data_IF_417686603122
#
_entry.id   IF_417686603122
#
_cell.length_a   1.000
_cell.length_b   1.000
_cell.length_c   1.000
_cell.angle_alpha   90.00
_cell.angle_beta   90.00
_cell.angle_gamma   90.00
#
_symmetry.space_group_name_H-M   'P 1'
#
loop_
_entity.id
_entity.type
_entity.pdbx_description
1 polymer ?
2 non-polymer ?
3 water ?
#
# COMPACT_ATOMS: atom_id res chain seq x y z
N UNK A 23 -11.38 -15.53 21.32
CA UNK A 23 -12.30 -14.59 22.04
C UNK A 23 -12.29 -13.18 21.44
N UNK A 24 -11.98 -13.11 20.15
CA UNK A 24 -11.99 -11.84 19.41
C UNK A 24 -13.15 -11.83 18.40
N UNK A 25 -13.62 -10.63 18.01
CA UNK A 25 -14.68 -10.54 16.99
C UNK A 25 -14.34 -11.30 15.71
N UNK A 26 -15.21 -12.22 15.31
CA UNK A 26 -14.97 -13.09 14.17
C UNK A 26 -15.34 -12.43 12.83
N UNK A 27 -16.13 -11.37 12.89
CA UNK A 27 -16.49 -10.60 11.70
C UNK A 27 -16.36 -9.09 11.95
N UNK A 28 -15.12 -8.59 12.07
CA UNK A 28 -14.91 -7.17 12.32
C UNK A 28 -15.43 -6.31 11.17
N UNK A 29 -15.86 -5.06 11.47
CA UNK A 29 -16.30 -4.15 10.41
C UNK A 29 -15.23 -3.98 9.33
N UNK A 30 -15.66 -4.05 8.08
CA UNK A 30 -14.75 -3.87 6.95
C UNK A 30 -14.55 -2.37 6.69
N UNK A 31 -13.33 -1.91 6.92
CA UNK A 31 -13.05 -0.48 6.85
C UNK A 31 -12.82 0.00 5.43
N UNK A 32 -13.47 1.12 5.09
CA UNK A 32 -13.30 1.76 3.80
C UNK A 32 -13.09 3.26 4.01
N UNK A 33 -12.85 3.98 2.91
CA UNK A 33 -12.72 5.43 2.93
C UNK A 33 -13.99 6.15 3.39
N UNK A 34 -15.13 5.47 3.35
CA UNK A 34 -16.41 6.06 3.78
C UNK A 34 -16.48 6.22 5.31
N UNK A 35 -15.66 5.44 6.02
CA UNK A 35 -15.51 5.58 7.46
C UNK A 35 -14.39 6.59 7.75
N UNK A 36 -14.77 7.76 8.24
CA UNK A 36 -13.83 8.84 8.51
C UNK A 36 -13.36 8.87 9.97
N UNK A 37 -13.88 7.95 10.78
CA UNK A 37 -13.70 8.00 12.25
C UNK A 37 -12.79 6.91 12.83
N UNK A 38 -13.11 5.65 12.54
CA UNK A 38 -12.45 4.51 13.17
C UNK A 38 -10.93 4.60 13.07
N UNK A 39 -10.27 4.53 14.22
CA UNK A 39 -8.81 4.52 14.30
C UNK A 39 -8.27 3.26 13.64
N UNK A 40 -7.39 3.46 12.65
CA UNK A 40 -6.83 2.35 11.89
C UNK A 40 -5.42 2.68 11.41
N UNK A 42 -3.24 2.84 7.95
CA UNK A 42 -3.34 2.89 6.50
C UNK A 42 -1.94 2.80 5.90
N UNK A 43 -1.79 1.98 4.86
CA UNK A 43 -0.56 1.96 4.08
C UNK A 43 -0.86 2.38 2.65
N UNK A 44 -0.09 3.34 2.15
CA UNK A 44 -0.18 3.75 0.75
C UNK A 44 1.07 3.27 0.03
N UNK A 45 0.87 2.36 -0.93
CA UNK A 45 1.96 1.89 -1.77
C UNK A 45 2.14 2.87 -2.91
N UNK A 46 3.11 3.77 -2.73
CA UNK A 46 3.32 4.92 -3.62
C UNK A 46 4.31 4.63 -4.74
N UNK A 48 3.80 3.03 -7.39
CA UNK A 48 3.63 1.64 -7.82
C UNK A 48 3.75 1.52 -9.32
N UNK A 49 4.54 0.55 -9.77
CA UNK A 49 4.78 0.34 -11.19
C UNK A 49 3.71 -0.58 -11.79
N UNK A 50 2.55 -0.01 -12.10
CA UNK A 50 1.44 -0.78 -12.68
C UNK A 50 0.97 -0.17 -14.00
N UNK A 51 1.55 -0.65 -15.10
CA UNK A 51 1.22 -0.16 -16.44
C UNK A 51 0.91 -1.30 -17.39
N UNK A 52 -0.23 -1.18 -18.08
CA UNK A 52 -0.69 -2.20 -19.00
C UNK A 52 -0.11 -2.01 -20.41
N UNK A 53 0.08 -3.13 -21.11
CA UNK A 53 0.48 -3.12 -22.51
C UNK A 53 -0.09 -4.34 -23.24
N UNK A 54 -0.50 -4.13 -24.49
CA UNK A 54 -1.03 -5.20 -25.31
C UNK A 54 0.06 -5.88 -26.12
N UNK A 55 0.66 -6.92 -25.53
CA UNK A 55 1.68 -7.76 -26.18
C UNK A 55 1.86 -9.07 -25.41
N UNK A 65 -3.56 -8.32 -22.83
CA UNK A 65 -2.91 -7.26 -22.06
C UNK A 65 -2.17 -7.83 -20.86
N UNK A 66 -0.98 -7.30 -20.60
CA UNK A 66 -0.17 -7.68 -19.44
C UNK A 66 0.40 -6.45 -18.72
N UNK A 67 0.83 -6.62 -17.47
CA UNK A 67 1.58 -5.59 -16.77
C UNK A 67 3.03 -5.62 -17.22
N UNK A 68 3.54 -4.46 -17.63
CA UNK A 68 4.96 -4.32 -17.99
C UNK A 68 5.85 -4.65 -16.79
N UNK A 69 6.83 -5.53 -17.02
CA UNK A 69 7.81 -5.88 -15.99
C UNK A 69 9.20 -6.16 -16.53
N UNK A 70 10.20 -5.95 -15.68
CA UNK A 70 11.62 -6.02 -16.07
C UNK A 70 12.13 -7.42 -16.46
N UNK A 71 11.43 -8.47 -16.06
CA UNK A 71 11.84 -9.84 -16.36
C UNK A 71 11.35 -10.31 -17.72
N UNK A 72 10.12 -9.93 -18.06
CA UNK A 72 9.45 -10.42 -19.25
C UNK A 72 9.56 -9.51 -20.48
N UNK A 73 9.78 -8.22 -20.25
CA UNK A 73 9.66 -7.23 -21.33
C UNK A 73 10.88 -6.32 -21.52
N UNK A 74 12.07 -6.87 -21.28
CA UNK A 74 13.31 -6.10 -21.43
C UNK A 74 13.47 -5.49 -22.81
N UNK A 75 13.18 -6.29 -23.85
CA UNK A 75 13.28 -5.85 -25.24
C UNK A 75 12.29 -4.76 -25.60
N UNK A 76 11.03 -4.96 -25.18
CA UNK A 76 9.97 -3.98 -25.36
C UNK A 76 10.25 -2.65 -24.66
N UNK A 77 10.62 -2.72 -23.38
CA UNK A 77 10.92 -1.53 -22.57
C UNK A 77 12.09 -0.73 -23.11
N UNK A 78 13.05 -1.43 -23.71
CA UNK A 78 14.22 -0.82 -24.34
C UNK A 78 13.79 -0.01 -25.56
N UNK A 79 12.93 -0.60 -26.39
CA UNK A 79 12.39 0.06 -27.59
C UNK A 79 11.46 1.22 -27.23
N UNK A 81 12.20 3.15 -24.86
CA UNK A 81 13.12 4.12 -24.31
C UNK A 81 13.07 4.23 -22.79
N UNK A 82 12.52 3.20 -22.15
CA UNK A 82 12.32 3.19 -20.70
C UNK A 82 13.53 2.61 -19.98
N UNK A 83 13.72 3.03 -18.73
CA UNK A 83 14.65 2.38 -17.83
C UNK A 83 14.02 1.04 -17.45
N UNK A 84 14.63 -0.05 -17.92
CA UNK A 84 14.08 -1.40 -17.71
C UNK A 84 13.85 -1.71 -16.23
N UNK A 85 14.72 -1.20 -15.37
CA UNK A 85 14.67 -1.44 -13.92
C UNK A 85 13.48 -0.80 -13.21
N UNK A 86 12.81 0.15 -13.86
CA UNK A 86 11.68 0.83 -13.22
C UNK A 86 10.37 0.03 -13.28
N UNK A 87 10.30 -0.95 -14.20
CA UNK A 87 9.10 -1.74 -14.37
C UNK A 87 9.04 -2.87 -13.35
N UNK A 88 8.53 -2.56 -12.16
CA UNK A 88 8.55 -3.51 -11.04
C UNK A 88 7.19 -3.72 -10.35
N UNK A 89 6.19 -4.26 -11.08
CA UNK A 89 4.89 -4.55 -10.46
C UNK A 89 4.95 -5.64 -9.37
N UNK A 90 6.01 -6.45 -9.39
CA UNK A 90 6.23 -7.50 -8.40
C UNK A 90 6.34 -6.95 -6.98
N UNK A 91 6.90 -5.74 -6.84
CA UNK A 91 7.03 -5.09 -5.54
C UNK A 91 5.65 -4.80 -4.93
N UNK A 92 4.75 -4.26 -5.74
CA UNK A 92 3.36 -4.00 -5.32
C UNK A 92 2.66 -5.32 -4.97
N UNK A 93 2.88 -6.35 -5.79
CA UNK A 93 2.31 -7.67 -5.57
C UNK A 93 2.69 -8.23 -4.19
N UNK A 94 3.99 -8.22 -3.89
CA UNK A 94 4.50 -8.78 -2.63
C UNK A 94 4.09 -7.97 -1.40
N UNK A 95 4.02 -6.65 -1.57
CA UNK A 95 3.54 -5.78 -0.50
C UNK A 95 2.09 -6.07 -0.17
N UNK A 96 1.25 -6.21 -1.19
CA UNK A 96 -0.16 -6.54 -1.01
C UNK A 96 -0.36 -7.86 -0.26
N UNK A 97 0.41 -8.88 -0.63
CA UNK A 97 0.34 -10.17 0.06
C UNK A 97 0.73 -10.06 1.54
N UNK A 98 1.88 -9.45 1.80
CA UNK A 98 2.35 -9.21 3.17
C UNK A 98 1.30 -8.45 4.01
N UNK A 99 0.76 -7.38 3.45
CA UNK A 99 -0.21 -6.52 4.14
C UNK A 99 -1.54 -7.21 4.42
N UNK A 100 -2.12 -7.83 3.39
CA UNK A 100 -3.44 -8.46 3.52
C UNK A 100 -3.44 -9.79 4.28
N UNK A 101 -2.28 -10.45 4.36
CA UNK A 101 -2.11 -11.67 5.16
C UNK A 101 -1.92 -11.40 6.65
N UNK A 102 -1.58 -10.15 6.99
CA UNK A 102 -1.17 -9.79 8.36
C UNK A 102 -2.29 -9.94 9.41
N UNK A 103 -1.91 -10.30 10.65
CA UNK A 103 -2.85 -10.30 11.78
C UNK A 103 -3.64 -8.99 11.92
N UNK A 104 -2.99 -7.84 11.67
CA UNK A 104 -3.69 -6.54 11.74
C UNK A 104 -4.83 -6.42 10.72
N UNK A 105 -4.63 -6.95 9.51
CA UNK A 105 -5.71 -6.95 8.51
C UNK A 105 -6.88 -7.84 8.91
N UNK A 106 -6.58 -9.04 9.40
CA UNK A 106 -7.60 -9.99 9.84
C UNK A 106 -8.40 -9.42 11.03
N UNK A 107 -7.74 -8.61 11.85
CA UNK A 107 -8.38 -7.93 12.97
C UNK A 107 -9.22 -6.72 12.54
N UNK A 108 -9.14 -6.38 11.25
CA UNK A 108 -9.93 -5.30 10.68
C UNK A 108 -9.44 -3.90 11.02
N UNK A 109 -8.13 -3.78 11.25
CA UNK A 109 -7.54 -2.49 11.63
C UNK A 109 -6.57 -1.96 10.57
N UNK A 110 -6.67 -2.49 9.35
CA UNK A 110 -5.79 -2.10 8.25
C UNK A 110 -6.55 -1.71 6.99
N UNK A 111 -6.07 -0.65 6.35
CA UNK A 111 -6.46 -0.31 4.98
C UNK A 111 -5.23 -0.11 4.12
N UNK A 112 -5.36 -0.47 2.85
CA UNK A 112 -4.30 -0.27 1.87
C UNK A 112 -4.81 0.54 0.68
N UNK A 113 -4.02 1.52 0.26
CA UNK A 113 -4.24 2.23 -1.00
C UNK A 113 -3.03 2.04 -1.90
N UNK A 114 -3.25 2.14 -3.21
CA UNK A 114 -2.16 2.10 -4.18
C UNK A 114 -2.13 3.40 -4.98
N UNK A 115 -0.96 4.06 -5.02
CA UNK A 115 -0.73 5.22 -5.87
C UNK A 115 0.31 4.84 -6.93
N UNK A 116 -0.13 4.69 -8.19
CA UNK A 116 0.80 4.32 -9.26
C UNK A 116 1.68 5.49 -9.69
N UNK A 117 2.80 5.17 -10.32
CA UNK A 117 3.75 6.18 -10.82
C UNK A 117 3.12 7.09 -11.89
N UNK A 118 1.97 6.68 -12.41
CA UNK A 118 1.26 7.45 -13.44
C UNK A 118 0.04 8.19 -12.85
N UNK A 119 -0.03 8.22 -11.52
CA UNK A 119 -1.07 8.99 -10.82
C UNK A 119 -2.45 8.35 -10.76
N UNK A 120 -2.51 7.03 -10.83
CA UNK A 120 -3.78 6.32 -10.61
C UNK A 120 -3.88 5.93 -9.13
N UNK A 121 -4.99 6.30 -8.51
CA UNK A 121 -5.23 5.97 -7.09
C UNK A 121 -6.24 4.84 -6.95
N UNK A 122 -5.88 3.83 -6.15
CA UNK A 122 -6.68 2.63 -5.99
C UNK A 122 -6.97 2.36 -4.52
N UNK A 123 -8.25 2.13 -4.20
CA UNK A 123 -8.63 1.66 -2.87
C UNK A 123 -8.78 0.14 -2.90
N UNK A 124 -8.15 -0.52 -1.93
CA UNK A 124 -8.18 -1.97 -1.80
C UNK A 124 -9.10 -2.37 -0.64
N UNK A 125 -10.14 -3.15 -0.94
CA UNK A 125 -11.02 -3.69 0.11
C UNK A 125 -10.23 -4.69 0.95
N UNK A 126 -10.27 -4.55 2.30
CA UNK A 126 -9.54 -5.46 3.20
C UNK A 126 -9.82 -6.95 2.98
N UNK A 127 -11.00 -7.28 2.44
CA UNK A 127 -11.40 -8.68 2.25
C UNK A 127 -10.96 -9.30 0.91
N UNK A 128 -10.41 -8.48 0.01
CA UNK A 128 -10.04 -8.97 -1.32
C UNK A 128 -8.98 -10.07 -1.24
N UNK A 129 -9.13 -11.07 -2.10
CA UNK A 129 -8.11 -12.09 -2.26
C UNK A 129 -7.19 -11.69 -3.41
N UNK A 130 -5.93 -11.44 -3.07
CA UNK A 130 -4.89 -11.17 -4.07
C UNK A 130 -4.25 -12.50 -4.47
N UNK A 131 -4.26 -12.82 -5.77
CA UNK A 131 -3.62 -14.05 -6.28
C UNK A 131 -2.15 -14.15 -5.86
N UNK A 132 -1.69 -15.36 -5.56
CA UNK A 132 -0.32 -15.58 -5.11
C UNK A 132 0.67 -15.62 -6.26
N UNK A 133 0.20 -16.02 -7.43
CA UNK A 133 1.05 -16.06 -8.62
C UNK A 133 1.02 -14.70 -9.31
N UNK A 134 2.19 -14.27 -9.79
CA UNK A 134 2.31 -12.99 -10.49
C UNK A 134 1.42 -12.90 -11.74
N UNK A 135 1.31 -14.02 -12.47
CA UNK A 135 0.52 -14.07 -13.70
C UNK A 135 -0.93 -13.64 -13.47
N UNK A 136 -1.56 -14.21 -12.45
CA UNK A 136 -2.96 -13.91 -12.12
C UNK A 136 -3.13 -12.56 -11.44
N UNK A 137 -2.11 -12.14 -10.70
CA UNK A 137 -2.07 -10.78 -10.15
C UNK A 137 -2.08 -9.75 -11.28
N UNK A 138 -1.24 -9.97 -12.28
CA UNK A 138 -1.18 -9.10 -13.47
C UNK A 138 -2.52 -9.06 -14.18
N UNK A 139 -3.13 -10.24 -14.35
CA UNK A 139 -4.45 -10.35 -14.96
C UNK A 139 -5.51 -9.56 -14.20
N UNK A 140 -5.49 -9.66 -12.88
CA UNK A 140 -6.38 -8.89 -12.02
C UNK A 140 -6.17 -7.37 -12.13
N UNK A 142 -4.76 -5.72 -14.66
CA UNK A 142 -5.17 -5.31 -16.00
C UNK A 142 -6.69 -5.05 -16.06
N UNK A 143 -7.47 -5.97 -15.51
CA UNK A 143 -8.92 -5.83 -15.46
C UNK A 143 -9.33 -4.59 -14.66
N UNK A 144 -8.71 -4.41 -13.49
CA UNK A 144 -8.97 -3.25 -12.63
C UNK A 144 -8.69 -1.93 -13.34
N UNK A 145 -7.54 -1.82 -13.99
CA UNK A 145 -7.12 -0.60 -14.65
C UNK A 145 -7.95 -0.26 -15.89
N UNK A 146 -8.55 -1.29 -16.48
CA UNK A 146 -9.40 -1.12 -17.67
C UNK A 146 -10.88 -0.90 -17.32
N UNK A 147 -11.38 -1.67 -16.36
CA UNK A 147 -12.79 -1.60 -15.96
C UNK A 147 -13.03 -0.58 -14.83
N UNK A 148 -11.95 -0.18 -14.17
CA UNK A 148 -11.96 0.83 -13.07
C UNK A 148 -12.42 0.29 -11.71
N UNK A 149 -12.92 -0.94 -11.68
CA UNK A 149 -13.24 -1.64 -10.44
C UNK A 149 -13.26 -3.16 -10.62
N UNK A 150 -13.16 -3.88 -9.50
CA UNK A 150 -13.32 -5.34 -9.46
C UNK A 150 -14.47 -5.66 -8.51
N UNK A 151 -15.46 -6.41 -9.00
CA UNK A 151 -16.66 -6.72 -8.24
C UNK A 151 -16.58 -8.09 -7.57
N UNK A 152 -17.24 -8.23 -6.42
CA UNK A 152 -17.30 -9.48 -5.68
C UNK A 152 -17.98 -10.60 -6.48
N UNK A 156 -22.24 -7.76 -4.90
CA UNK A 156 -21.95 -6.77 -5.94
C UNK A 156 -21.05 -5.64 -5.45
N UNK A 157 -20.57 -5.77 -4.21
CA UNK A 157 -19.65 -4.79 -3.61
C UNK A 157 -18.27 -4.83 -4.29
N UNK A 158 -17.62 -3.67 -4.35
CA UNK A 158 -16.33 -3.54 -5.03
C UNK A 158 -15.16 -3.91 -4.13
N UNK A 159 -14.32 -4.82 -4.61
CA UNK A 159 -13.17 -5.31 -3.88
C UNK A 159 -11.90 -4.52 -4.21
N UNK A 160 -11.88 -3.91 -5.39
CA UNK A 160 -10.83 -3.00 -5.81
C UNK A 160 -11.48 -1.89 -6.62
N UNK A 161 -11.06 -0.64 -6.40
CA UNK A 161 -11.69 0.50 -7.05
C UNK A 161 -10.70 1.62 -7.33
N UNK A 162 -10.69 2.10 -8.58
CA UNK A 162 -9.98 3.32 -8.95
C UNK A 162 -10.79 4.50 -8.40
N UNK A 163 -10.13 5.38 -7.66
CA UNK A 163 -10.78 6.53 -7.04
C UNK A 163 -10.07 7.84 -7.38
N UNK A 164 -10.72 8.96 -7.07
CA UNK A 164 -10.20 10.29 -7.43
C UNK A 164 -9.09 10.76 -6.50
N UNK A 165 -8.00 11.25 -7.09
CA UNK A 165 -6.98 11.98 -6.34
C UNK A 165 -7.56 13.30 -5.79
N UNK A 166 -7.01 13.83 -4.68
CA UNK A 166 -5.88 13.33 -3.88
C UNK A 166 -6.31 12.33 -2.79
N UNK A 167 -5.36 11.53 -2.32
CA UNK A 167 -5.59 10.55 -1.26
C UNK A 167 -6.20 11.17 0.01
N UNK A 168 -5.82 12.41 0.29
CA UNK A 168 -6.26 13.12 1.50
C UNK A 168 -7.78 13.36 1.56
N UNK A 169 -8.44 13.27 0.40
CA UNK A 169 -9.92 13.35 0.33
C UNK A 169 -10.60 12.11 0.91
N UNK A 170 -9.83 11.04 1.08
CA UNK A 170 -10.38 9.74 1.45
C UNK A 170 -9.97 9.25 2.84
N UNK A 171 -8.89 9.82 3.37
CA UNK A 171 -8.33 9.41 4.66
C UNK A 171 -9.21 9.83 5.85
N UNK A 172 -9.07 9.15 7.01
CA UNK A 172 -9.82 9.56 8.20
C UNK A 172 -9.52 11.00 8.61
N UNK A 173 -10.54 11.70 9.11
CA UNK A 173 -10.45 13.13 9.46
C UNK A 173 -9.25 13.44 10.36
N UNK A 174 -9.06 12.63 11.39
CA UNK A 174 -7.88 12.74 12.24
C UNK A 174 -6.92 11.61 11.89
N UNK A 175 -5.82 11.97 11.23
CA UNK A 175 -4.88 10.98 10.72
C UNK A 175 -3.48 11.58 10.54
N UNK A 176 -2.50 10.95 11.20
CA UNK A 176 -1.10 11.28 10.99
C UNK A 176 -0.66 10.73 9.63
N UNK A 177 0.23 11.47 8.96
CA UNK A 177 0.72 11.10 7.63
C UNK A 177 2.25 11.12 7.62
N UNK A 178 2.84 9.96 7.36
CA UNK A 178 4.31 9.80 7.39
C UNK A 178 4.84 9.02 6.19
N UNK A 179 6.06 9.37 5.77
CA UNK A 179 6.76 8.65 4.70
C UNK A 179 7.92 7.85 5.30
N UNK A 180 8.03 6.59 4.88
CA UNK A 180 9.17 5.75 5.27
C UNK A 180 10.36 6.06 4.37
N UNK A 181 11.51 6.29 5.00
CA UNK A 181 12.72 6.65 4.27
C UNK A 181 13.97 6.13 4.97
N UNK A 182 14.92 5.64 4.17
CA UNK A 182 16.20 5.18 4.70
C UNK A 182 17.06 6.34 5.23
N UNK A 183 16.84 7.53 4.67
CA UNK A 183 17.62 8.72 5.02
C UNK A 183 17.15 9.42 6.30
N UNK A 184 16.01 8.98 6.84
CA UNK A 184 15.37 9.62 7.98
C UNK A 184 15.78 8.99 9.33
N UNK A 185 15.60 9.72 10.45
CA UNK A 185 15.87 9.16 11.78
C UNK A 185 15.04 7.90 12.07
N UNK A 186 15.64 6.93 12.75
CA UNK A 186 15.00 5.63 12.98
C UNK A 186 14.09 5.64 14.21
N UNK A 187 12.86 5.18 14.01
CA UNK A 187 11.88 5.04 15.09
C UNK A 187 11.54 3.57 15.35
N UNK A 188 11.09 3.27 16.57
CA UNK A 188 10.45 1.99 16.85
C UNK A 188 8.95 2.15 16.58
N UNK A 189 8.40 1.28 15.74
CA UNK A 189 7.00 1.38 15.30
C UNK A 189 6.02 1.45 16.48
N UNK A 190 6.19 0.58 17.47
CA UNK A 190 5.32 0.58 18.67
C UNK A 190 5.33 1.93 19.39
N UNK A 191 6.51 2.53 19.55
CA UNK A 191 6.64 3.85 20.18
C UNK A 191 5.76 4.87 19.45
N UNK A 192 5.90 4.89 18.13
CA UNK A 192 5.20 5.82 17.26
C UNK A 192 3.68 5.61 17.33
N UNK A 193 3.24 4.36 17.23
CA UNK A 193 1.83 4.01 17.28
C UNK A 193 1.19 4.38 18.62
N UNK A 194 1.92 4.16 19.72
CA UNK A 194 1.43 4.44 21.06
C UNK A 194 1.28 5.94 21.35
N UNK A 195 1.92 6.78 20.54
CA UNK A 195 1.83 8.24 20.70
C UNK A 195 0.64 8.87 19.97
N UNK A 196 -0.14 8.04 19.27
CA UNK A 196 -1.36 8.50 18.60
C UNK A 196 -2.49 8.66 19.62
N UNK A 197 -3.33 9.66 19.42
CA UNK A 197 -4.54 9.85 20.23
C UNK A 197 -5.53 8.70 19.98
N UNK A 198 -6.51 8.55 20.87
CA UNK A 198 -7.45 7.42 20.81
C UNK A 198 -8.34 7.42 19.56
N UNK A 199 -8.44 8.57 18.90
CA UNK A 199 -9.28 8.74 17.72
C UNK A 199 -8.45 9.03 16.45
N UNK A 200 -7.13 8.90 16.56
CA UNK A 200 -6.21 9.31 15.50
C UNK A 200 -5.63 8.10 14.74
N UNK A 201 -5.89 8.07 13.43
CA UNK A 201 -5.36 7.04 12.56
C UNK A 201 -3.92 7.36 12.13
N UNK A 202 -3.26 6.40 11.50
CA UNK A 202 -1.92 6.62 10.95
C UNK A 202 -1.83 6.15 9.49
N UNK A 203 -1.41 7.06 8.61
CA UNK A 203 -1.20 6.74 7.21
C UNK A 203 0.28 6.74 6.87
N UNK A 204 0.77 5.58 6.42
CA UNK A 204 2.18 5.41 6.11
C UNK A 204 2.38 5.30 4.61
N UNK A 205 3.19 6.19 4.05
CA UNK A 205 3.53 6.16 2.63
C UNK A 205 4.83 5.39 2.41
N UNK A 206 4.75 4.35 1.59
CA UNK A 206 5.87 3.45 1.33
C UNK A 206 6.15 3.41 -0.17
N UNK A 207 7.39 3.69 -0.55
CA UNK A 207 7.81 3.61 -1.96
C UNK A 207 7.76 2.18 -2.44
N UNK A 208 6.83 1.89 -3.36
CA UNK A 208 6.69 0.57 -3.94
C UNK A 208 7.69 0.38 -5.09
N UNK A 210 12.32 -0.32 -5.93
CA UNK A 210 13.62 -0.83 -5.48
C UNK A 210 14.55 0.33 -5.17
N UNK A 211 14.49 1.37 -6.01
CA UNK A 211 15.30 2.57 -5.85
C UNK A 211 14.49 3.82 -6.20
N UNK A 212 14.90 4.96 -5.66
CA UNK A 212 14.21 6.24 -5.91
C UNK A 212 14.29 7.18 -4.73
N UNK A 213 13.91 8.44 -4.96
CA UNK A 213 13.92 9.47 -3.92
C UNK A 213 12.67 9.41 -3.06
N UNK A 214 12.81 9.79 -1.78
CA UNK A 214 11.74 9.69 -0.80
C UNK A 214 10.70 10.83 -0.83
N UNK A 215 10.67 11.57 -1.94
CA UNK A 215 9.83 12.76 -2.07
C UNK A 215 8.42 12.53 -2.63
N UNK A 216 8.07 11.27 -2.86
CA UNK A 216 6.83 10.89 -3.55
C UNK A 216 5.51 11.35 -2.88
N UNK A 217 5.56 11.68 -1.60
CA UNK A 217 4.37 12.07 -0.86
C UNK A 217 4.57 13.35 -0.04
N UNK A 218 5.49 14.21 -0.49
CA UNK A 218 5.80 15.47 0.20
C UNK A 218 4.61 16.43 0.26
N UNK A 219 3.71 16.31 -0.70
CA UNK A 219 2.50 17.12 -0.74
C UNK A 219 1.51 16.76 0.40
N UNK A 220 1.64 15.55 0.95
CA UNK A 220 0.71 15.03 1.95
C UNK A 220 1.29 14.92 3.36
N UNK A 221 2.59 14.66 3.47
CA UNK A 221 3.21 14.35 4.76
C UNK A 221 3.93 15.53 5.41
N UNK A 222 4.17 15.42 6.71
CA UNK A 222 4.94 16.41 7.46
C UNK A 222 6.00 15.77 8.35
N UNK A 223 6.27 14.48 8.11
CA UNK A 223 7.32 13.75 8.82
C UNK A 223 7.80 12.56 7.97
N UNK A 224 9.10 12.32 8.02
CA UNK A 224 9.71 11.13 7.42
C UNK A 224 10.45 10.37 8.50
N UNK A 225 10.30 9.04 8.51
CA UNK A 225 10.92 8.19 9.52
C UNK A 225 11.60 6.98 8.90
N UNK A 226 12.61 6.46 9.58
CA UNK A 226 13.26 5.21 9.20
C UNK A 226 12.91 4.09 10.15
N UNK A 227 13.03 2.85 9.69
CA UNK A 227 12.73 1.68 10.51
C UNK A 227 13.96 0.84 10.82
N UNK A 228 15.05 1.08 10.08
CA UNK A 228 16.24 0.26 10.18
C UNK A 228 17.49 1.02 9.76
N UNK A 229 18.64 0.57 10.27
CA UNK A 229 19.92 1.11 9.86
C UNK A 229 20.38 0.52 8.51
N UNK A 230 19.66 -0.50 8.04
CA UNK A 230 19.84 -1.05 6.69
C UNK A 230 18.71 -0.57 5.78
N UNK A 231 18.98 -0.44 4.47
CA UNK A 231 17.86 -0.19 3.54
C UNK A 231 16.97 -1.44 3.46
N UNK A 232 15.66 -1.22 3.42
CA UNK A 232 14.71 -2.33 3.41
C UNK A 232 13.92 -2.43 2.11
N UNK A 233 13.68 -3.67 1.66
CA UNK A 233 12.69 -3.91 0.62
C UNK A 233 11.34 -3.42 1.12
N UNK A 234 10.52 -2.90 0.21
CA UNK A 234 9.19 -2.38 0.56
C UNK A 234 8.34 -3.41 1.32
N UNK A 235 8.36 -4.67 0.88
CA UNK A 235 7.61 -5.75 1.54
C UNK A 235 8.03 -5.97 2.99
N UNK A 236 9.33 -5.83 3.25
CA UNK A 236 9.89 -5.99 4.60
C UNK A 236 9.47 -4.83 5.50
N UNK A 237 9.53 -3.61 4.97
CA UNK A 237 9.08 -2.42 5.69
C UNK A 237 7.60 -2.51 6.07
N UNK A 238 6.77 -2.98 5.12
CA UNK A 238 5.35 -3.23 5.37
C UNK A 238 5.15 -4.22 6.51
N UNK A 239 5.92 -5.31 6.49
CA UNK A 239 5.87 -6.34 7.53
C UNK A 239 6.22 -5.80 8.92
N UNK A 240 7.30 -5.03 8.99
CA UNK A 240 7.77 -4.45 10.25
C UNK A 240 6.74 -3.50 10.85
N UNK A 241 6.13 -2.66 10.02
CA UNK A 241 5.12 -1.72 10.47
C UNK A 241 3.85 -2.43 10.95
N UNK A 242 3.44 -3.47 10.24
CA UNK A 242 2.31 -4.30 10.68
C UNK A 242 2.60 -4.94 12.04
N UNK A 243 3.78 -5.53 12.17
CA UNK A 243 4.22 -6.16 13.41
C UNK A 243 4.19 -5.21 14.61
N UNK A 244 4.69 -3.99 14.40
CA UNK A 244 4.77 -2.98 15.46
C UNK A 244 3.41 -2.47 15.90
N UNK A 245 2.49 -2.32 14.95
CA UNK A 245 1.12 -1.90 15.26
C UNK A 245 0.34 -3.02 15.96
N UNK A 246 0.60 -4.26 15.55
CA UNK A 246 0.02 -5.45 16.19
C UNK A 246 0.43 -5.57 17.65
N UNK A 247 1.69 -5.23 17.94
CA UNK A 247 2.19 -5.17 19.31
C UNK A 247 1.49 -4.08 20.13
N UNK A 248 1.46 -2.88 19.58
CA UNK A 248 0.89 -1.70 20.26
C UNK A 248 -0.61 -1.82 20.51
N UNK A 249 -1.32 -2.48 19.60
CA UNK A 249 -2.78 -2.60 19.70
C UNK A 249 -3.24 -3.98 20.20
N UNK A 250 -2.29 -4.75 20.75
CA UNK A 250 -2.57 -6.06 21.34
C UNK A 250 -3.26 -7.06 20.41
N UNK A 251 -2.79 -7.11 19.16
CA UNK A 251 -3.36 -8.02 18.16
C UNK A 251 -2.52 -9.30 18.07
#
# INVERSE_FOLDING_TARGET
XVEDSRVRDALKGGDQKALPASLVPQAPPVLTSKDKITKRXIVVLAXASLETHKISSNGPGGDKYVLLNCDDHQGLLKKXGRDISEARPDITHQCLLTLLDSPINKAGKLQVYIQTSRGILIEVNPTVRIPRTFKRFSGLXVQLLHKLSIRSVNSEEKLLKVIKNPITDHLPTKCRKVTLSFDAPVIRVQDYIEKLDDDESICVFVGAXARGKDNFADEYVDEKVGLSNYPLSASVACSKFCHGAEDAWNILHHHHHH
#
